data_IF_113391813705
#
_entry.id   IF_113391813705
#
_cell.length_a   1.000
_cell.length_b   1.000
_cell.length_c   1.000
_cell.angle_alpha   90.00
_cell.angle_beta   90.00
_cell.angle_gamma   90.00
#
_symmetry.space_group_name_H-M   'P 1'
#
loop_
_entity.id
_entity.type
_entity.pdbx_description
1 polymer ?
#
# COMPACT_ATOMS: atom_id res chain seq x y z
N UNK A 1 22.55 18.41 7.00
CA UNK A 1 23.03 19.65 5.46
C UNK A 1 22.22 19.08 4.09
N UNK A 2 22.37 20.27 3.30
CA UNK A 2 21.63 19.72 2.19
C UNK A 2 23.13 19.41 1.57
N UNK A 3 22.98 18.75 0.60
CA UNK A 3 24.15 18.22 -0.15
C UNK A 3 24.62 19.61 -0.86
N UNK A 4 25.75 19.93 -0.29
CA UNK A 4 26.76 20.76 -0.75
C UNK A 4 27.49 20.17 -1.88
N UNK A 5 27.50 19.82 -3.35
CA UNK A 5 28.40 20.22 -4.30
C UNK A 5 29.80 19.96 -3.81
N UNK A 6 30.78 19.45 -3.70
CA UNK A 6 32.16 20.10 -3.78
C UNK A 6 32.46 20.96 -5.20
N UNK A 7 32.03 21.38 -6.44
CA UNK A 7 31.98 22.00 -7.17
C UNK A 7 30.97 23.53 -7.37
N UNK A 8 30.99 24.04 -7.44
CA UNK A 8 30.31 25.47 -7.80
C UNK A 8 30.45 25.29 -9.13
N UNK A 9 29.59 25.16 -10.03
CA UNK A 9 29.92 25.01 -11.74
C UNK A 9 29.77 26.81 -12.21
N UNK A 10 29.35 27.07 -11.30
CA UNK A 10 28.92 28.78 -12.03
C UNK A 10 30.77 29.49 -11.64
N UNK A 11 31.46 29.21 -11.02
CA UNK A 11 32.31 29.73 -10.26
C UNK A 11 33.54 28.72 -10.92
N UNK A 12 33.73 27.59 -11.62
CA UNK A 12 34.56 26.77 -12.02
C UNK A 12 34.66 27.15 -13.90
N UNK A 13 35.68 27.79 -13.65
CA UNK A 13 36.25 28.09 -15.02
C UNK A 13 36.82 27.00 -15.83
N UNK A 14 37.13 26.22 -15.93
CA UNK A 14 37.05 25.01 -16.43
C UNK A 14 36.16 24.50 -17.60
N UNK A 15 35.40 24.33 -16.49
CA UNK A 15 33.91 23.81 -16.91
C UNK A 15 33.02 24.75 -17.95
N UNK A 16 33.56 26.40 -17.39
CA UNK A 16 32.57 27.38 -18.37
C UNK A 16 33.13 27.51 -19.42
N UNK A 17 34.72 27.51 -19.15
CA UNK A 17 34.96 28.01 -21.10
C UNK A 17 34.79 26.56 -21.52
N UNK A 18 35.15 25.30 -21.15
CA UNK A 18 34.57 23.83 -22.24
C UNK A 18 33.21 24.30 -22.65
N UNK A 19 32.37 24.68 -21.92
CA UNK A 19 30.75 24.69 -21.99
C UNK A 19 30.77 26.31 -23.33
N UNK A 20 31.17 27.25 -22.71
CA UNK A 20 31.70 28.08 -24.07
C UNK A 20 32.21 28.00 -25.20
N UNK A 21 33.11 27.39 -25.04
CA UNK A 21 34.13 26.28 -26.21
C UNK A 21 32.84 25.38 -27.20
N UNK A 22 32.40 24.37 -26.70
CA UNK A 22 31.29 23.85 -27.33
C UNK A 22 30.35 24.38 -28.34
N UNK A 23 29.55 25.69 -27.36
CA UNK A 23 28.55 26.63 -28.55
C UNK A 23 29.34 27.05 -29.02
N UNK A 24 30.26 27.74 -29.09
CA UNK A 24 31.02 28.59 -30.05
C UNK A 24 31.35 27.49 -31.40
N UNK A 25 32.01 26.72 -31.39
CA UNK A 25 32.89 25.97 -32.63
C UNK A 25 32.09 24.40 -33.13
N UNK A 26 30.92 24.22 -32.01
CA UNK A 26 30.35 23.21 -32.38
C UNK A 26 30.69 21.56 -32.28
N UNK A 27 32.12 21.55 -31.46
CA UNK A 27 32.90 20.29 -31.41
C UNK A 27 32.39 20.05 -30.29
N UNK A 28 32.03 18.42 -30.09
CA UNK A 28 31.44 18.04 -29.15
C UNK A 28 32.05 16.22 -28.72
N UNK A 29 32.37 16.76 -27.26
CA UNK A 29 33.07 15.17 -26.98
C UNK A 29 32.49 13.79 -27.34
N UNK A 30 31.20 13.48 -27.23
CA UNK A 30 30.25 12.63 -27.65
C UNK A 30 30.51 10.90 -27.11
N UNK A 31 31.20 11.27 -26.00
CA UNK A 31 31.63 10.15 -25.22
C UNK A 31 30.59 9.53 -24.59
N UNK A 32 29.58 9.98 -24.56
CA UNK A 32 28.33 9.31 -24.03
C UNK A 32 27.74 7.99 -25.19
N UNK A 33 28.02 8.16 -26.12
CA UNK A 33 27.05 7.82 -27.30
C UNK A 33 28.07 6.44 -27.13
N UNK A 34 29.28 6.47 -27.15
CA UNK A 34 29.98 5.37 -26.86
C UNK A 34 30.35 4.58 -25.45
N UNK A 35 28.73 4.62 -24.61
CA UNK A 35 28.72 3.65 -23.21
C UNK A 35 28.85 2.52 -23.55
N UNK A 36 29.39 1.91 -22.39
CA UNK A 36 29.90 0.73 -22.64
C UNK A 36 28.78 -0.22 -21.87
N UNK A 37 27.65 -0.08 -22.42
CA UNK A 37 26.23 -0.75 -22.74
C UNK A 37 25.94 -2.15 -23.64
N UNK A 38 25.38 -2.70 -22.97
CA UNK A 38 25.00 -3.71 -23.97
C UNK A 38 23.69 -3.11 -25.08
N UNK A 39 23.97 -3.02 -26.25
CA UNK A 39 22.59 -3.06 -27.41
C UNK A 39 21.59 -3.56 -27.46
N UNK A 40 20.23 -3.32 -26.85
CA UNK A 40 19.23 -3.80 -27.22
C UNK A 40 17.88 -3.38 -27.99
N UNK A 41 17.25 -4.16 -28.74
CA UNK A 41 16.24 -3.78 -29.47
C UNK A 41 15.34 -4.53 -28.65
N UNK A 42 13.86 -4.04 -27.89
CA UNK A 42 12.49 -4.12 -27.26
C UNK A 42 11.42 -4.04 -27.99
N UNK A 43 10.65 -4.82 -27.90
CA UNK A 43 9.36 -4.86 -28.82
C UNK A 43 8.10 -5.09 -28.42
N UNK A 44 6.80 -4.67 -28.70
CA UNK A 44 5.82 -5.51 -27.54
C UNK A 44 5.46 -6.71 -27.69
N UNK A 45 5.68 -7.63 -27.05
CA UNK A 45 5.19 -9.01 -27.78
C UNK A 45 3.49 -9.15 -27.61
N UNK A 46 2.63 -8.13 -27.18
CA UNK A 46 1.20 -8.52 -27.48
C UNK A 46 1.41 -7.22 -27.82
N UNK A 47 0.63 -6.77 -28.81
CA UNK A 47 -0.27 -5.64 -29.53
C UNK A 47 -1.30 -5.05 -28.70
N UNK A 48 -1.90 -5.77 -27.53
CA UNK A 48 -3.18 -5.46 -27.34
C UNK A 48 -2.47 -4.64 -25.51
N UNK A 49 -1.65 -5.18 -25.13
CA UNK A 49 -1.23 -4.74 -24.15
C UNK A 49 0.18 -3.49 -24.08
N UNK A 50 0.39 -3.23 -25.08
CA UNK A 50 1.55 -2.19 -25.64
C UNK A 50 2.99 -2.57 -24.91
N UNK A 51 4.01 -2.36 -24.69
CA UNK A 51 5.05 -2.29 -24.12
C UNK A 51 5.24 -2.01 -23.19
N UNK A 52 5.18 -3.45 -22.29
CA UNK A 52 5.40 -3.49 -21.07
C UNK A 52 6.75 -3.29 -20.37
N UNK A 53 6.80 -3.86 -18.72
CA UNK A 53 8.23 -3.59 -18.07
C UNK A 53 8.29 -5.11 -18.41
N UNK A 54 7.77 -6.10 -18.72
CA UNK A 54 7.79 -7.36 -19.14
C UNK A 54 8.29 -7.36 -20.34
N UNK A 55 7.87 -6.62 -21.73
CA UNK A 55 8.94 -6.94 -23.01
C UNK A 55 10.11 -6.11 -22.76
N UNK A 56 11.01 -5.35 -21.52
CA UNK A 56 12.00 -4.67 -21.52
C UNK A 56 12.65 -5.16 -19.85
N UNK A 57 12.53 -6.94 -19.98
CA UNK A 57 13.39 -7.86 -18.72
C UNK A 57 14.46 -8.12 -20.08
N UNK A 58 15.36 -7.91 -20.52
CA UNK A 58 16.19 -8.21 -21.11
C UNK A 58 17.74 -8.05 -20.65
N UNK A 59 18.54 -9.40 -21.00
CA UNK A 59 19.88 -9.05 -20.02
C UNK A 59 20.61 -7.55 -20.00
N UNK A 60 21.35 -7.22 -18.35
CA UNK A 60 21.95 -5.48 -19.04
C UNK A 60 20.99 -4.88 -18.12
N UNK A 61 19.70 -5.10 -18.31
CA UNK A 61 18.38 -3.60 -18.32
C UNK A 61 17.68 -4.41 -17.27
N UNK A 62 17.03 -6.17 -17.29
CA UNK A 62 15.85 -6.40 -16.75
C UNK A 62 16.34 -7.06 -15.59
N UNK A 63 15.16 -7.18 -14.58
CA UNK A 63 15.23 -7.66 -13.35
C UNK A 63 15.12 -8.66 -12.99
N UNK A 64 15.19 -9.83 -14.04
CA UNK A 64 15.82 -10.76 -13.80
C UNK A 64 17.37 -11.29 -13.88
N UNK A 65 18.23 -10.82 -13.88
CA UNK A 65 19.12 -10.85 -14.78
C UNK A 65 19.96 -9.93 -12.42
N UNK A 66 19.15 -9.43 -12.08
CA UNK A 66 19.41 -8.53 -10.95
C UNK A 66 19.99 -8.93 -10.00
N UNK A 67 21.34 -8.85 -9.53
CA UNK A 67 21.72 -9.62 -8.44
C UNK A 67 21.03 -9.57 -7.02
N UNK A 68 21.32 -10.47 -5.98
CA UNK A 68 20.79 -10.51 -4.94
C UNK A 68 20.90 -9.22 -3.91
N UNK A 69 22.20 -8.70 -4.31
CA UNK A 69 22.74 -7.46 -3.59
C UNK A 69 23.36 -6.32 -4.59
N UNK A 70 22.20 -5.46 -4.27
CA UNK A 70 22.47 -4.48 -5.73
C UNK A 70 23.99 -3.17 -4.50
N UNK A 71 25.07 -4.04 -5.23
CA UNK A 71 26.51 -3.07 -4.69
C UNK A 71 26.54 -1.67 -5.63
N UNK A 72 26.62 -2.64 -7.30
CA UNK A 72 27.27 -1.93 -7.64
C UNK A 72 26.77 -0.71 -8.38
N UNK A 73 25.66 -0.55 -8.30
CA UNK A 73 24.48 1.02 -8.61
C UNK A 73 24.68 1.52 -6.89
N UNK A 74 25.47 2.53 -6.75
CA UNK A 74 25.29 3.19 -5.52
C UNK A 74 24.52 5.08 -6.19
N UNK A 75 24.56 4.86 -6.91
CA UNK A 75 24.10 6.25 -7.53
C UNK A 75 22.45 6.16 -7.97
N UNK A 76 22.06 7.60 -8.68
CA UNK A 76 20.92 7.96 -9.36
C UNK A 76 20.59 7.06 -10.81
N UNK A 77 21.91 6.60 -10.93
CA UNK A 77 21.92 5.91 -12.01
C UNK A 77 20.93 4.82 -12.82
N UNK A 78 20.00 4.80 -14.06
CA UNK A 78 19.41 4.07 -14.41
C UNK A 78 20.06 2.49 -13.89
N UNK A 79 19.43 1.64 -13.60
CA UNK A 79 19.42 0.21 -13.87
C UNK A 79 20.27 -0.35 -15.30
N UNK A 80 21.23 -0.85 -15.46
CA UNK A 80 21.85 -1.02 -16.67
C UNK A 80 22.33 -0.16 -17.65
N UNK A 81 22.53 1.16 -17.08
CA UNK A 81 23.52 2.62 -17.41
C UNK A 81 24.59 2.34 -16.84
N UNK A 82 25.85 2.99 -17.55
CA UNK A 82 26.68 2.81 -17.50
C UNK A 82 26.80 4.14 -16.61
N UNK A 83 27.64 3.98 -14.99
CA UNK A 83 27.96 4.62 -13.98
C UNK A 83 29.12 5.13 -14.02
N UNK A 84 29.39 6.30 -14.56
CA UNK A 84 30.73 7.18 -14.47
C UNK A 84 31.38 7.80 -12.86
N UNK A 85 32.47 7.18 -13.27
CA UNK A 85 33.70 8.02 -11.80
C UNK A 85 33.50 8.78 -11.05
N UNK A 86 32.75 9.36 -9.75
CA UNK A 86 32.65 10.61 -9.38
C UNK A 86 30.73 10.65 -9.16
N UNK A 87 30.10 9.72 -10.04
CA UNK A 87 29.00 9.65 -8.98
C UNK A 87 28.48 9.96 -7.76
N UNK A 88 27.41 10.77 -7.18
CA UNK A 88 27.17 10.99 -5.50
C UNK A 88 26.40 9.29 -5.79
N UNK A 89 26.48 9.10 -3.91
CA UNK A 89 26.27 7.72 -2.96
C UNK A 89 24.47 8.29 -3.47
N UNK A 90 23.55 8.06 -3.46
CA UNK A 90 22.53 7.85 -2.91
C UNK A 90 22.41 7.08 -1.84
N UNK A 91 23.20 6.43 -0.76
CA UNK A 91 23.27 5.86 0.33
C UNK A 91 21.41 4.91 0.73
N UNK A 92 21.50 4.44 -0.38
CA UNK A 92 20.27 3.69 0.14
C UNK A 92 19.99 2.66 1.21
N UNK A 93 19.24 2.87 2.13
CA UNK A 93 19.42 1.76 3.17
C UNK A 93 19.12 0.22 2.82
N UNK A 94 18.57 0.14 1.88
CA UNK A 94 17.98 -1.25 1.18
C UNK A 94 18.32 -1.61 -0.20
N UNK A 95 19.20 -2.65 -0.54
CA UNK A 95 20.02 -2.93 -1.29
C UNK A 95 19.71 -4.43 -1.69
N UNK A 96 18.94 -5.41 -0.99
CA UNK A 96 18.87 -6.65 -1.05
C UNK A 96 17.72 -7.20 -2.09
N UNK A 97 17.62 -7.56 -3.06
CA UNK A 97 16.44 -7.99 -3.79
C UNK A 97 15.51 -9.02 -2.95
N UNK A 98 15.82 -9.97 -2.13
CA UNK A 98 14.97 -10.94 -1.18
C UNK A 98 14.36 -10.03 -0.13
N UNK A 99 14.93 -9.12 0.73
CA UNK A 99 14.41 -7.76 1.21
C UNK A 99 13.06 -7.49 0.57
N UNK A 100 12.87 -7.01 -0.55
CA UNK A 100 12.27 -5.72 -1.45
C UNK A 100 10.93 -6.33 -1.95
N UNK A 101 11.31 -7.27 -2.87
CA UNK A 101 10.81 -7.20 -4.24
C UNK A 101 9.74 -8.57 -4.17
N UNK A 102 8.66 -8.66 -4.79
CA UNK A 102 7.52 -9.86 -4.84
C UNK A 102 7.65 -10.07 -6.20
N UNK A 103 6.96 -11.55 -6.35
CA UNK A 103 6.35 -12.09 -7.46
C UNK A 103 5.65 -11.27 -8.78
N UNK A 104 5.60 -11.40 -9.77
CA UNK A 104 4.86 -10.37 -10.47
C UNK A 104 4.81 -8.67 -10.27
N UNK A 105 5.61 -8.17 -9.68
CA UNK A 105 5.20 -6.93 -9.24
C UNK A 105 5.49 -5.59 -10.40
N UNK A 106 6.24 -6.57 -11.78
CA UNK A 106 6.01 -5.02 -13.02
C UNK A 106 4.77 -5.34 -12.95
N UNK A 107 3.75 -6.41 -12.95
CA UNK A 107 2.48 -5.94 -13.65
C UNK A 107 1.26 -5.52 -13.02
N UNK A 108 1.57 -5.80 -11.57
CA UNK A 108 1.22 -4.76 -10.36
C UNK A 108 0.93 -3.28 -10.87
N UNK A 109 2.28 -2.98 -11.34
CA UNK A 109 2.47 -1.44 -11.51
C UNK A 109 1.76 -1.09 -13.00
N UNK A 110 1.32 -2.00 -14.16
CA UNK A 110 0.43 -2.12 -15.63
C UNK A 110 -0.42 -2.13 -15.30
N UNK A 111 -1.13 -2.66 -14.23
CA UNK A 111 -2.40 -3.10 -13.68
C UNK A 111 -3.02 -1.82 -13.29
N UNK A 112 -2.31 -1.37 -11.94
CA UNK A 112 -2.17 0.03 -11.59
C UNK A 112 -2.51 1.27 -12.79
N UNK A 113 -1.66 0.99 -13.68
CA UNK A 113 -1.73 2.41 -14.65
C UNK A 113 -3.02 1.92 -15.60
N UNK A 114 -3.21 0.85 -15.87
CA UNK A 114 -4.45 0.65 -17.00
C UNK A 114 -5.69 0.95 -16.23
N UNK A 115 -6.07 1.04 -14.81
CA UNK A 115 -6.93 1.40 -13.66
C UNK A 115 -7.40 2.07 -13.16
N UNK A 116 -7.11 2.86 -13.69
CA UNK A 116 -7.48 4.71 -13.36
C UNK A 116 -8.52 4.95 -13.19
N UNK A 117 -8.52 6.52 -12.24
CA UNK A 117 -10.48 6.71 -11.56
C UNK A 117 -9.72 7.94 -11.11
N UNK A 118 -10.75 8.77 -11.28
CA UNK A 118 -10.88 10.06 -10.63
C UNK A 118 -11.56 10.27 -9.62
N UNK A 119 -11.18 10.61 -8.37
CA UNK A 119 -11.61 11.06 -7.04
C UNK A 119 -12.82 12.32 -7.21
N UNK A 120 -12.56 13.37 -8.85
CA UNK A 120 -13.96 14.13 -8.93
C UNK A 120 -14.96 13.91 -9.61
N UNK A 121 -14.96 12.93 -10.27
CA UNK A 121 -15.43 12.90 -11.85
C UNK A 121 -16.02 11.65 -11.41
N UNK A 122 -15.30 10.35 -11.00
CA UNK A 122 -15.75 9.03 -11.17
C UNK A 122 -16.94 8.76 -9.79
N UNK A 123 -16.90 9.37 -9.03
CA UNK A 123 -17.79 9.56 -8.13
C UNK A 123 -18.93 10.54 -7.94
N UNK A 124 -20.58 9.85 -7.72
CA UNK A 124 -21.17 10.40 -7.81
C UNK A 124 -21.39 11.69 -6.64
N UNK A 125 -20.97 12.68 -6.71
CA UNK A 125 -21.09 14.34 -5.60
C UNK A 125 -22.49 14.29 -5.58
N UNK A 126 -22.43 14.48 -6.79
CA UNK A 126 -23.99 15.16 -7.28
C UNK A 126 -25.21 14.46 -6.57
N UNK A 127 -25.30 13.00 -6.32
CA UNK A 127 -26.07 12.33 -6.04
C UNK A 127 -26.02 12.37 -4.35
N UNK A 128 -24.52 12.66 -4.07
CA UNK A 128 -24.26 12.51 -2.48
C UNK A 128 -24.55 13.40 -1.60
N UNK A 129 -24.36 14.48 -2.45
CA UNK A 129 -24.90 15.75 -1.21
C UNK A 129 -26.43 16.46 -1.33
N UNK A 130 -27.14 15.42 -2.24
CA UNK A 130 -28.56 15.73 -2.14
C UNK A 130 -29.23 14.48 -1.64
N UNK A 131 -28.55 13.46 -0.59
CA UNK A 131 -28.80 12.47 -0.15
C UNK A 131 -28.88 12.79 1.44
N UNK A 132 -30.21 12.84 2.21
CA UNK A 132 -30.64 13.32 3.46
C UNK A 132 -30.31 11.18 4.29
N UNK A 133 -29.42 11.59 5.27
CA UNK A 133 -29.65 10.64 5.92
C UNK A 133 -29.78 11.20 7.43
N UNK A 134 -30.73 10.12 8.24
CA UNK A 134 -31.38 10.22 9.46
C UNK A 134 -29.60 10.52 10.12
N UNK A 135 -29.81 11.36 11.25
CA UNK A 135 -28.81 11.95 12.35
C UNK A 135 -27.81 11.20 12.80
N UNK A 136 -28.53 9.96 13.09
CA UNK A 136 -27.47 9.01 13.58
C UNK A 136 -26.72 8.09 12.70
N UNK A 137 -27.14 8.11 11.72
CA UNK A 137 -26.29 7.48 10.44
C UNK A 137 -25.55 7.89 9.73
N UNK A 138 -26.14 9.35 9.74
CA UNK A 138 -24.99 10.71 9.31
C UNK A 138 -23.90 10.70 9.93
N UNK A 139 -23.89 10.65 11.51
CA UNK A 139 -22.87 10.85 12.57
C UNK A 139 -22.39 9.44 12.34
N UNK A 140 -22.40 8.39 12.56
CA UNK A 140 -22.24 7.26 12.47
C UNK A 140 -21.35 7.46 11.07
N UNK A 141 -21.47 7.17 10.43
CA UNK A 141 -20.76 7.16 8.51
C UNK A 141 -19.46 8.12 8.48
N UNK A 142 -19.90 9.74 9.14
CA UNK A 142 -18.99 10.14 9.34
C UNK A 142 -17.82 9.72 10.44
N UNK A 143 -18.02 9.24 11.49
CA UNK A 143 -16.93 8.39 12.04
C UNK A 143 -16.29 7.32 11.15
N UNK A 144 -16.74 6.65 10.75
CA UNK A 144 -16.63 5.78 9.47
C UNK A 144 -15.33 6.26 8.51
N UNK A 145 -15.55 7.18 7.90
CA UNK A 145 -15.02 8.35 6.81
C UNK A 145 -14.11 8.74 7.59
N UNK A 146 -13.93 9.79 9.08
CA UNK A 146 -12.69 9.85 9.40
C UNK A 146 -11.85 8.82 9.67
N UNK A 147 -12.53 7.38 10.20
CA UNK A 147 -11.56 6.67 10.66
C UNK A 147 -10.74 6.03 8.86
N UNK A 148 -11.51 5.91 8.24
CA UNK A 148 -10.99 5.85 6.50
C UNK A 148 -9.58 6.77 6.53
N UNK A 149 -9.77 8.00 6.21
CA UNK A 149 -9.28 8.70 6.17
C UNK A 149 -7.79 8.58 6.96
N UNK A 150 -7.68 8.43 8.31
CA UNK A 150 -6.53 8.57 9.05
C UNK A 150 -5.71 6.99 8.45
N UNK A 151 -6.58 5.91 8.14
CA UNK A 151 -5.97 4.65 8.04
C UNK A 151 -5.32 5.29 6.62
N UNK A 152 -5.87 5.63 5.60
CA UNK A 152 -5.34 6.03 4.16
C UNK A 152 -4.08 6.73 4.16
N UNK A 153 -4.21 7.84 5.28
CA UNK A 153 -2.69 8.40 5.56
C UNK A 153 -1.45 8.14 5.70
N UNK A 154 -1.52 7.12 6.30
CA UNK A 154 -0.40 6.08 6.73
C UNK A 154 -0.19 4.86 5.47
N UNK A 155 -1.37 4.78 4.92
CA UNK A 155 -0.90 3.79 3.80
C UNK A 155 -0.52 4.82 3.15
N UNK A 156 -0.28 5.83 2.58
CA UNK A 156 0.27 6.83 1.75
C UNK A 156 2.19 7.16 2.15
N UNK A 157 2.20 7.54 3.60
CA UNK A 157 3.31 7.95 4.56
C UNK A 157 4.10 6.04 4.24
N UNK A 158 3.32 5.27 4.71
CA UNK A 158 4.48 4.25 5.20
C UNK A 158 5.18 3.54 3.33
N UNK A 159 4.57 3.54 2.70
CA UNK A 159 5.32 3.29 1.03
C UNK A 159 6.15 4.50 0.79
N UNK A 160 5.66 5.98 0.68
CA UNK A 160 6.46 6.70 0.42
C UNK A 160 7.55 6.89 1.09
N UNK A 161 7.81 6.77 2.58
CA UNK A 161 9.11 6.87 3.54
C UNK A 161 9.94 5.63 3.16
N UNK A 162 9.58 4.56 2.26
CA UNK A 162 10.33 3.21 2.20
C UNK A 162 11.13 3.25 0.52
N UNK A 163 10.08 4.60 -0.14
CA UNK A 163 10.78 4.53 -2.04
C UNK A 163 11.89 5.37 -1.85
N UNK A 164 11.90 6.18 -1.14
CA UNK A 164 13.31 7.06 -0.96
C UNK A 164 14.44 6.01 -0.68
N UNK A 165 14.38 5.54 -0.02
CA UNK A 165 15.36 4.14 0.56
C UNK A 165 15.50 3.39 0.11
N UNK A 166 14.33 2.72 -0.71
CA UNK A 166 15.27 1.49 -1.70
C UNK A 166 16.41 2.07 -3.08
N UNK A 167 17.12 1.35 -3.16
CA UNK A 167 18.35 1.19 -4.42
C UNK A 167 17.46 1.89 -5.68
N UNK A 168 18.25 2.63 -6.31
CA UNK A 168 17.53 2.53 -7.96
C UNK A 168 17.30 1.57 -8.44
N UNK A 169 18.32 0.30 -8.25
CA UNK A 169 18.15 -0.94 -9.10
C UNK A 169 16.82 -1.54 -9.35
N UNK A 170 16.30 -0.92 -8.18
CA UNK A 170 14.46 -1.56 -7.91
C UNK A 170 13.78 -0.84 -8.39
N UNK A 171 13.98 -0.48 -9.39
CA UNK A 171 13.12 0.07 -10.52
C UNK A 171 11.34 0.01 -10.44
N UNK A 172 11.17 -1.21 -10.70
CA UNK A 172 10.40 -2.06 -10.71
C UNK A 172 9.09 -1.69 -9.50
N UNK A 173 9.49 -2.15 -8.29
CA UNK A 173 8.74 -1.77 -6.67
C UNK A 173 9.06 -0.53 -6.53
N UNK A 174 9.56 0.40 -7.21
CA UNK A 174 9.55 1.73 -6.60
C UNK A 174 8.08 2.60 -7.65
N UNK A 175 8.24 2.20 -8.74
CA UNK A 175 7.09 2.37 -9.77
C UNK A 175 5.68 1.77 -9.46
N UNK A 176 5.81 0.46 -8.65
CA UNK A 176 4.53 0.20 -8.15
C UNK A 176 4.37 0.85 -6.66
N UNK A 177 5.28 1.54 -5.90
CA UNK A 177 5.05 1.56 -4.65
C UNK A 177 4.44 3.49 -4.50
N UNK A 178 4.67 4.13 -6.20
CA UNK A 178 4.49 5.05 -6.40
C UNK A 178 2.87 4.99 -6.59
N UNK A 179 2.62 4.25 -7.83
CA UNK A 179 0.93 4.12 -7.80
C UNK A 179 0.42 3.80 -6.53
N UNK A 180 0.55 3.09 -5.74
CA UNK A 180 -0.10 2.89 -4.57
C UNK A 180 0.13 4.13 -3.56
N UNK A 181 0.78 4.65 -3.35
CA UNK A 181 1.03 6.20 -2.65
C UNK A 181 -0.08 7.13 -3.30
N UNK A 182 -0.18 7.04 -4.87
CA UNK A 182 -1.35 8.15 -5.53
C UNK A 182 -2.67 7.55 -5.44
N UNK A 183 -3.04 6.17 -5.45
CA UNK A 183 -4.29 5.54 -4.91
C UNK A 183 -4.24 5.89 -3.75
N UNK A 184 -3.62 6.00 -2.61
CA UNK A 184 -4.00 6.00 -1.16
C UNK A 184 -3.98 7.46 -1.00
N UNK A 185 -3.25 8.76 -1.55
CA UNK A 185 -3.87 9.64 -1.41
C UNK A 185 -5.21 10.03 -1.99
N UNK A 186 -5.73 9.35 -3.07
CA UNK A 186 -7.01 9.87 -3.82
C UNK A 186 -8.10 8.77 -2.93
N UNK A 187 -7.67 7.68 -2.18
CA UNK A 187 -9.03 7.41 -0.93
C UNK A 187 -9.02 7.96 0.14
N UNK A 188 -7.74 9.07 0.77
CA UNK A 188 -7.88 9.83 1.64
C UNK A 188 -8.81 10.83 1.38
N UNK A 189 -8.66 11.51 0.16
CA UNK A 189 -9.15 12.62 -0.49
C UNK A 189 -10.74 11.99 -0.48
N UNK A 190 -11.23 10.87 -1.00
CA UNK A 190 -12.78 10.65 -1.25
C UNK A 190 -12.75 10.46 0.17
N UNK A 191 -12.70 9.89 0.77
CA UNK A 191 -13.28 9.55 2.23
C UNK A 191 -13.43 11.26 2.64
N UNK A 192 -12.16 11.94 3.55
CA UNK A 192 -12.86 13.40 3.34
C UNK A 192 -13.45 13.95 2.90
N UNK A 193 -13.80 14.26 1.90
CA UNK A 193 -14.64 14.64 0.93
C UNK A 193 -16.06 14.05 1.15
N UNK A 194 -16.32 13.15 1.54
CA UNK A 194 -17.68 12.40 1.94
C UNK A 194 -17.51 12.72 2.92
N UNK A 195 -16.69 12.86 4.06
CA UNK A 195 -17.12 12.80 5.58
C UNK A 195 -17.83 14.53 5.17
N UNK A 196 -17.00 15.25 5.10
CA UNK A 196 -17.56 16.67 4.87
C UNK A 196 -18.84 17.66 4.02
N UNK A 197 -19.33 16.08 3.27
CA UNK A 197 -20.38 16.33 2.55
C UNK A 197 -21.77 15.51 3.11
N UNK A 198 -21.22 14.91 4.67
CA UNK A 198 -22.42 14.20 4.87
C UNK A 198 -23.00 15.44 5.96
N UNK A 199 -22.98 16.45 6.13
CA UNK A 199 -23.25 17.86 6.96
C UNK A 199 -23.04 17.38 8.67
N UNK A 200 -21.58 16.63 8.90
CA UNK A 200 -20.84 16.57 10.16
C UNK A 200 -20.16 16.90 10.23
N UNK A 201 -19.50 16.69 9.16
CA UNK A 201 -17.35 16.95 8.94
C UNK A 201 -16.80 15.59 9.41
N UNK A 202 -15.70 15.83 9.53
CA UNK A 202 -14.65 14.65 10.76
C UNK A 202 -14.80 14.83 11.98
N UNK A 203 -15.15 13.93 12.49
CA UNK A 203 -15.66 13.20 13.70
C UNK A 203 -13.91 13.05 14.31
N UNK A 204 -14.43 11.88 15.66
CA UNK A 204 -13.41 12.10 16.39
C UNK A 204 -12.28 10.88 15.78
N UNK A 205 -10.78 11.13 16.38
CA UNK A 205 -9.81 10.11 16.05
C UNK A 205 -9.68 9.19 17.41
N UNK A 206 -9.15 8.09 17.26
CA UNK A 206 -9.09 7.14 18.02
C UNK A 206 -7.80 6.90 18.93
N UNK A 207 -7.38 6.95 19.93
CA UNK A 207 -6.09 6.30 20.54
C UNK A 207 -5.08 5.46 20.22
N UNK A 208 -6.28 4.23 20.15
CA UNK A 208 -6.08 2.91 19.76
C UNK A 208 -5.93 2.49 18.59
N UNK A 209 -6.38 3.55 17.33
CA UNK A 209 -6.09 3.25 15.93
C UNK A 209 -4.71 4.06 15.46
N UNK A 210 -4.52 5.45 16.42
CA UNK A 210 -3.52 6.02 15.91
C UNK A 210 -2.04 5.53 16.67
N UNK A 211 -2.28 4.76 17.47
CA UNK A 211 -0.95 3.88 18.03
C UNK A 211 -0.33 2.61 17.29
N UNK A 212 -1.71 1.56 16.69
CA UNK A 212 -1.35 1.30 15.41
C UNK A 212 -0.83 1.67 14.42
N UNK A 213 -1.79 3.16 13.76
CA UNK A 213 -0.72 3.65 12.48
C UNK A 213 1.07 3.96 12.99
N UNK A 214 0.75 4.14 14.18
CA UNK A 214 2.55 4.75 14.12
C UNK A 214 3.15 2.94 14.11
N UNK A 215 2.50 2.11 14.73
CA UNK A 215 3.57 0.70 14.32
C UNK A 215 3.54 0.49 13.23
N UNK A 216 2.43 0.70 12.20
CA UNK A 216 2.66 0.35 10.86
C UNK A 216 4.11 1.31 10.42
N UNK A 217 4.17 2.68 10.59
CA UNK A 217 5.18 3.58 10.32
C UNK A 217 7.08 3.60 10.72
N UNK A 218 6.75 2.64 11.87
CA UNK A 218 8.00 2.65 12.86
C UNK A 218 8.50 1.28 12.76
N UNK A 219 7.58 0.52 11.57
CA UNK A 219 8.43 -0.81 11.41
C UNK A 219 10.37 -0.74 10.82
N UNK A 220 11.20 -1.63 11.22
CA UNK A 220 12.65 -1.51 11.53
C UNK A 220 13.21 -2.24 9.94
N UNK A 221 12.24 -2.84 9.02
CA UNK A 221 12.94 -3.22 8.01
C UNK A 221 11.74 -3.10 6.66
N UNK A 222 12.23 -3.25 5.43
CA UNK A 222 11.20 -3.04 4.36
C UNK A 222 10.00 -4.21 4.34
N UNK A 223 10.74 -5.23 4.44
CA UNK A 223 9.52 -6.84 4.76
C UNK A 223 9.20 -6.74 5.74
N UNK A 224 9.44 -5.69 7.19
CA UNK A 224 8.51 -5.75 8.05
C UNK A 224 7.38 -4.96 7.16
N UNK A 225 7.67 -3.71 7.11
CA UNK A 225 6.70 -2.80 6.71
C UNK A 225 5.44 -3.31 5.70
N UNK A 226 6.40 -3.88 5.18
CA UNK A 226 5.54 -4.42 3.85
C UNK A 226 4.58 -5.70 4.08
N UNK A 227 4.83 -6.44 4.97
CA UNK A 227 3.98 -7.54 5.29
C UNK A 227 2.78 -7.36 5.96
N UNK A 228 3.51 -6.05 7.21
CA UNK A 228 1.97 -5.64 7.98
C UNK A 228 1.39 -4.26 7.05
N UNK A 229 1.60 -3.82 6.70
CA UNK A 229 1.10 -2.93 5.81
C UNK A 229 0.49 -3.82 4.46
N UNK A 230 0.58 -4.17 3.47
CA UNK A 230 -0.20 -4.91 2.77
C UNK A 230 -0.63 -6.38 2.74
N UNK A 231 -0.22 -6.63 3.80
CA UNK A 231 -0.55 -8.24 4.31
C UNK A 231 -1.64 -8.52 5.50
N UNK A 232 -1.20 -7.29 6.60
CA UNK A 232 -2.07 -7.70 7.56
C UNK A 232 -3.26 -6.54 7.27
N UNK A 233 -2.60 -4.85 7.94
CA UNK A 233 -3.90 -4.01 7.67
C UNK A 233 -4.70 -4.00 6.30
N UNK A 234 -3.54 -3.59 5.21
CA UNK A 234 -4.66 -3.58 4.24
C UNK A 234 -5.51 -4.58 3.33
N UNK A 235 -5.27 -6.17 4.02
CA UNK A 235 -5.60 -7.15 4.03
C UNK A 235 -6.71 -7.10 4.85
N UNK A 236 -7.18 -6.31 5.95
CA UNK A 236 -8.26 -6.64 7.01
C UNK A 236 -9.05 -5.35 6.48
N UNK A 237 -8.50 -4.38 5.29
CA UNK A 237 -9.16 -3.14 5.14
C UNK A 237 -9.75 -3.64 4.17
N UNK A 238 -9.42 -4.11 3.02
CA UNK A 238 -10.28 -4.72 1.61
C UNK A 238 -11.01 -5.95 2.63
N UNK A 239 -11.48 -6.51 3.25
CA UNK A 239 -12.37 -6.78 3.82
C UNK A 239 -13.33 -5.74 4.65
N UNK A 240 -12.66 -4.81 5.22
CA UNK A 240 -13.52 -3.47 5.75
C UNK A 240 -14.36 -2.79 4.87
N UNK A 241 -13.61 -2.89 3.18
CA UNK A 241 -14.35 -1.90 2.29
C UNK A 241 -15.78 -2.72 1.80
N UNK A 242 -15.18 -4.37 1.46
CA UNK A 242 -16.13 -4.77 1.21
C UNK A 242 -17.87 -4.97 2.07
N UNK A 243 -17.65 -5.05 3.54
CA UNK A 243 -18.34 -4.85 4.66
C UNK A 243 -18.85 -3.49 4.38
N UNK A 244 -17.99 -2.35 4.30
CA UNK A 244 -18.24 -0.71 4.29
C UNK A 244 -19.11 -0.50 3.27
N UNK A 245 -19.02 -1.22 2.08
CA UNK A 245 -20.38 -0.98 0.76
C UNK A 245 -21.10 -1.90 1.18
N UNK A 246 -21.17 -3.13 2.06
CA UNK A 246 -22.43 -3.71 2.03
C UNK A 246 -23.81 -2.76 3.05
N UNK A 247 -23.13 -1.87 4.00
CA UNK A 247 -23.45 -1.42 5.10
C UNK A 247 -23.74 0.33 4.59
N UNK A 248 -23.08 0.69 3.50
CA UNK A 248 -23.15 2.01 3.56
C UNK A 248 -24.82 2.60 3.03
N UNK A 249 -25.11 3.83 3.14
CA UNK A 249 -26.51 4.07 3.50
C UNK A 249 -26.52 4.54 2.22
N UNK A 250 -25.87 4.87 0.86
CA UNK A 250 -26.79 5.16 -0.65
C UNK A 250 -26.22 3.93 -1.48
N UNK A 251 -26.51 4.45 -2.69
CA UNK A 251 -25.85 3.53 -3.46
C UNK A 251 -24.59 4.53 -4.56
N UNK A 252 -24.24 5.52 -4.04
CA UNK A 252 -23.20 6.33 -4.44
C UNK A 252 -22.26 5.85 -3.48
N UNK A 253 -22.47 5.76 -2.30
CA UNK A 253 -21.26 5.66 -0.86
C UNK A 253 -20.59 3.86 -1.83
N UNK A 254 -22.23 3.36 -1.90
CA UNK A 254 -21.29 1.87 -2.76
C UNK A 254 -20.77 1.75 -4.04
N UNK A 255 -20.55 2.67 -4.98
CA UNK A 255 -19.77 2.99 -5.44
C UNK A 255 -18.52 3.40 -5.42
N UNK A 256 -18.73 4.33 -4.36
CA UNK A 256 -17.11 4.74 -3.77
C UNK A 256 -16.30 3.82 -3.33
N UNK A 257 -16.79 2.53 -1.98
CA UNK A 257 -16.25 1.81 -1.89
C UNK A 257 -15.80 0.65 -3.10
N UNK A 258 -16.19 0.06 -4.28
CA UNK A 258 -16.17 -0.23 -5.22
C UNK A 258 -14.87 0.18 -5.89
N UNK A 259 -14.93 1.34 -6.30
CA UNK A 259 -13.48 2.10 -6.51
C UNK A 259 -12.38 1.76 -5.84
N UNK A 260 -12.23 2.16 -4.61
CA UNK A 260 -11.09 2.14 -3.39
C UNK A 260 -10.74 0.71 -3.43
N UNK A 261 -11.90 -0.37 -3.36
CA UNK A 261 -11.81 -2.10 -3.70
C UNK A 261 -10.90 -2.53 -4.28
N UNK A 262 -11.04 -2.30 -5.61
CA UNK A 262 -10.45 -2.17 -7.03
C UNK A 262 -8.72 -2.08 -6.37
N UNK A 263 -8.23 -0.58 -6.32
CA UNK A 263 -7.01 -0.84 -6.06
C UNK A 263 -6.49 -1.49 -4.32
N UNK A 264 -7.50 -1.19 -3.79
CA UNK A 264 -7.17 -2.34 -2.26
C UNK A 264 -6.76 -3.69 -2.87
N UNK A 265 -7.62 -4.70 -3.86
CA UNK A 265 -6.75 -5.85 -3.96
C UNK A 265 -6.13 -6.19 -4.91
N UNK A 266 -5.24 -4.89 -5.16
CA UNK A 266 -3.61 -4.82 -6.03
C UNK A 266 -2.89 -5.11 -4.79
N UNK A 267 -2.85 -3.93 -4.03
CA UNK A 267 -2.25 -4.15 -2.90
C UNK A 267 -1.95 -5.02 -2.18
N UNK A 268 -2.72 -6.01 -1.76
CA UNK A 268 -3.02 -6.78 -0.87
C UNK A 268 -2.25 -8.21 -1.56
N UNK A 269 -2.57 -8.36 -3.25
CA UNK A 269 -1.64 -9.06 -4.56
C UNK A 269 -0.26 -8.89 -4.41
N UNK A 270 0.14 -7.81 -4.44
CA UNK A 270 1.60 -7.25 -3.73
C UNK A 270 1.79 -8.08 -2.86
N UNK A 271 0.94 -7.16 -1.95
CA UNK A 271 1.60 -7.72 -0.33
C UNK A 271 1.80 -9.05 0.32
N UNK A 272 0.71 -10.21 -0.38
CA UNK A 272 1.21 -11.47 -0.63
C UNK A 272 2.01 -12.08 -1.58
N UNK A 273 2.43 -11.16 -2.60
CA UNK A 273 3.48 -12.05 -3.10
C UNK A 273 4.88 -11.21 -2.52
N UNK A 274 4.88 -10.44 -2.35
CA UNK A 274 6.15 -9.71 -1.19
C UNK A 274 6.41 -10.91 -0.46
N UNK A 275 5.39 -11.44 1.05
CA UNK A 275 5.51 -11.81 1.92
C UNK A 275 6.34 -13.42 1.63
N UNK A 276 5.86 -13.73 0.63
CA UNK A 276 5.94 -15.42 -0.24
C UNK A 276 7.26 -15.02 -1.09
N UNK A 277 7.91 -13.77 -1.57
CA UNK A 277 9.51 -13.57 -1.82
C UNK A 277 10.17 -13.98 -0.66
N UNK A 278 9.86 -13.43 0.45
CA UNK A 278 10.82 -12.78 1.49
C UNK A 278 10.76 -14.14 2.08
N UNK A 279 9.87 -15.05 2.20
CA UNK A 279 9.63 -16.39 2.81
C UNK A 279 10.61 -17.16 2.02
N UNK A 280 10.78 -17.35 0.84
CA UNK A 280 11.22 -18.36 -0.36
C UNK A 280 12.43 -17.58 -0.41
N UNK A 281 13.00 -16.28 -0.20
CA UNK A 281 14.45 -15.98 -0.79
C UNK A 281 15.22 -15.53 0.76
N UNK A 282 14.79 -15.01 1.59
CA UNK A 282 15.22 -14.47 2.89
C UNK A 282 14.40 -15.04 3.78
N UNK A 283 14.61 -16.52 3.80
CA UNK A 283 14.07 -17.19 5.12
C UNK A 283 14.57 -17.28 6.56
N UNK A 284 15.75 -16.53 6.69
CA UNK A 284 16.11 -15.91 7.85
C UNK A 284 15.51 -15.03 8.55
N UNK A 285 14.69 -14.34 7.83
CA UNK A 285 13.33 -13.16 8.57
C UNK A 285 12.37 -13.80 9.01
N UNK A 286 11.95 -15.07 8.56
CA UNK A 286 10.90 -15.78 9.50
C UNK A 286 10.19 -15.72 10.67
N UNK A 287 11.29 -16.02 11.51
CA UNK A 287 11.44 -15.80 13.02
C UNK A 287 10.85 -14.18 13.21
N UNK A 288 11.50 -13.11 12.75
CA UNK A 288 11.29 -12.03 12.89
C UNK A 288 10.45 -11.43 12.20
N UNK A 289 9.49 -11.74 11.41
CA UNK A 289 8.11 -11.76 10.62
C UNK A 289 7.11 -12.03 11.49
N UNK A 290 7.39 -13.62 12.50
CA UNK A 290 6.24 -13.80 13.37
C UNK A 290 6.23 -12.95 14.19
N UNK A 291 7.33 -12.10 14.56
CA UNK A 291 7.56 -11.45 16.05
C UNK A 291 6.93 -10.30 15.75
N UNK A 292 7.10 -9.82 14.74
CA UNK A 292 6.27 -8.74 14.28
C UNK A 292 5.27 -8.66 14.34
N UNK A 293 4.51 -9.49 13.43
CA UNK A 293 2.85 -10.17 13.43
C UNK A 293 2.71 -10.48 14.76
N UNK A 294 3.24 -10.79 15.78
CA UNK A 294 2.60 -10.76 16.99
C UNK A 294 2.33 -9.68 17.68
N UNK A 295 2.99 -8.50 17.29
CA UNK A 295 2.79 -6.79 17.71
C UNK A 295 1.33 -6.74 16.82
N UNK A 296 1.75 -6.75 15.86
CA UNK A 296 0.71 -6.09 14.49
C UNK A 296 -0.95 -6.60 15.08
N UNK A 297 -0.76 -7.76 15.44
CA UNK A 297 -2.33 -8.71 15.87
C UNK A 297 -2.56 -8.15 16.87
N UNK A 298 -2.23 -7.97 18.22
CA UNK A 298 -2.50 -7.34 19.01
C UNK A 298 -2.83 -5.88 18.84
N UNK A 299 -2.14 -4.84 17.94
CA UNK A 299 -2.92 -3.64 17.89
C UNK A 299 -4.25 -3.81 16.73
N UNK A 300 -4.51 -4.37 16.53
CA UNK A 300 -5.43 -4.88 15.42
C UNK A 300 -6.70 -5.30 16.80
N UNK A 301 -6.30 -6.07 17.23
CA UNK A 301 -7.48 -6.67 18.24
C UNK A 301 -7.67 -4.93 19.01
N UNK A 302 -6.50 -4.57 19.23
CA UNK A 302 -6.94 -3.06 20.06
C UNK A 302 -7.95 -2.22 19.26
N UNK A 303 -7.35 -2.05 18.02
CA UNK A 303 -8.25 -0.90 17.35
C UNK A 303 -9.55 -1.29 17.07
N UNK A 304 -9.78 -2.89 16.21
CA UNK A 304 -10.64 -3.05 15.99
C UNK A 304 -12.22 -3.35 17.31
N UNK A 305 -11.66 -2.79 18.46
CA UNK A 305 -12.27 -2.43 19.80
C UNK A 305 -12.71 -1.45 19.96
N UNK A 306 -11.75 -0.48 19.35
CA UNK A 306 -11.74 1.21 19.61
C UNK A 306 -13.41 1.59 19.75
N UNK A 307 -13.82 2.31 20.42
CA UNK A 307 -15.17 2.41 20.77
C UNK A 307 -15.45 3.73 19.25
N UNK A 308 -14.52 4.90 18.63
CA UNK A 308 -14.67 5.69 17.53
C UNK A 308 -14.29 4.52 16.21
N UNK A 309 -14.57 2.62 15.87
CA UNK A 309 -14.26 2.44 15.03
C UNK A 309 -15.59 1.34 15.21
N UNK A 310 -15.82 0.92 16.40
CA UNK A 310 -16.81 -0.50 16.96
C UNK A 310 -18.26 0.37 16.93
N UNK A 311 -18.66 0.91 17.10
CA UNK A 311 -19.77 2.10 17.73
C UNK A 311 -20.55 2.40 16.24
N UNK A 312 -19.94 2.96 15.59
CA UNK A 312 -20.39 3.30 14.07
C UNK A 312 -20.25 2.28 13.05
N UNK A 313 -19.81 0.86 13.14
CA UNK A 313 -19.86 -0.18 12.51
C UNK A 313 -21.73 -0.48 13.24
N UNK A 314 -21.56 -0.79 14.34
CA UNK A 314 -23.05 -1.04 15.48
C UNK A 314 -24.10 -0.53 14.72
N UNK A 315 -24.16 0.88 15.04
CA UNK A 315 -24.90 1.63 14.24
C UNK A 315 -25.17 1.84 12.89
N UNK A 316 -24.26 1.26 11.68
CA UNK A 316 -24.09 1.36 10.48
C UNK A 316 -24.73 0.45 10.23
N UNK A 317 -24.46 -1.15 10.46
CA UNK A 317 -25.07 -2.18 10.17
C UNK A 317 -26.23 -2.46 11.00
N UNK A 318 -26.64 -1.90 11.96
CA UNK A 318 -28.25 -2.09 12.80
C UNK A 318 -29.03 -1.09 12.25
N UNK A 319 -28.51 -0.11 11.29
CA UNK A 319 -29.56 0.88 10.85
C UNK A 319 -29.99 2.18 11.75
N UNK A 320 -29.47 2.33 12.66
CA UNK A 320 -29.93 3.10 13.55
C UNK A 320 -29.62 3.11 15.13
N UNK A 321 -30.42 3.64 16.22
CA UNK A 321 -29.95 3.49 17.34
C UNK A 321 -30.76 2.80 18.38
N UNK A 322 -32.31 2.09 17.57
CA UNK A 322 -33.08 1.75 18.49
C UNK A 322 -32.59 0.71 18.82
N UNK A 323 -33.08 -0.15 20.08
CA UNK A 323 -32.40 -1.47 20.76
C UNK A 323 -32.43 -2.52 19.93
N UNK A 324 -33.66 -2.98 19.21
CA UNK A 324 -33.59 -3.49 18.35
C UNK A 324 -32.41 -3.50 17.15
N UNK A 325 -32.27 -2.09 16.67
CA UNK A 325 -31.52 -2.55 15.70
C UNK A 325 -30.00 -2.34 15.86
N UNK A 326 -29.29 -1.64 17.03
CA UNK A 326 -28.34 -1.99 18.17
C UNK A 326 -28.16 -3.70 18.44
N UNK A 327 -28.83 -4.48 18.88
CA UNK A 327 -28.81 -5.50 18.66
C UNK A 327 -28.60 -7.17 17.50
N UNK A 328 -29.04 -6.09 16.74
CA UNK A 328 -28.75 -6.90 14.74
C UNK A 328 -27.52 -6.24 14.53
N UNK A 329 -27.39 -4.80 15.01
CA UNK A 329 -25.58 -4.47 14.70
C UNK A 329 -24.81 -5.14 14.78
N UNK A 330 -24.67 -5.26 16.43
CA UNK A 330 -23.64 -5.95 17.16
C UNK A 330 -23.70 -7.55 16.37
N UNK A 331 -25.00 -8.11 16.25
CA UNK A 331 -24.32 -9.64 15.34
C UNK A 331 -23.92 -9.40 14.25
N UNK A 332 -24.21 -8.48 13.35
CA UNK A 332 -23.64 -8.23 12.10
C UNK A 332 -22.34 -8.02 12.12
N UNK A 333 -21.81 -6.92 12.73
CA UNK A 333 -20.20 -6.25 13.19
C UNK A 333 -19.48 -7.37 13.61
N UNK A 334 -20.13 -8.53 14.81
CA UNK A 334 -19.27 -9.62 15.07
C UNK A 334 -19.18 -10.45 13.73
N UNK A 335 -20.01 -10.93 13.17
CA UNK A 335 -20.30 -12.07 11.91
C UNK A 335 -18.79 -11.32 11.09
N UNK A 336 -19.29 -9.85 10.89
CA UNK A 336 -17.88 -9.43 9.89
C UNK A 336 -16.51 -9.57 10.55
N UNK A 337 -16.48 -8.82 11.84
CA UNK A 337 -15.19 -9.08 12.78
C UNK A 337 -14.32 -10.67 12.49
N UNK A 338 -15.24 -11.63 12.84
CA UNK A 338 -14.73 -12.78 12.68
C UNK A 338 -14.19 -13.31 11.04
N UNK A 339 -15.12 -12.82 10.31
CA UNK A 339 -14.32 -13.31 8.76
C UNK A 339 -13.50 -12.46 8.56
N UNK A 340 -13.10 -11.23 9.05
CA UNK A 340 -12.32 -10.43 8.76
C UNK A 340 -10.77 -11.13 9.19
N UNK A 341 -10.56 -11.56 10.44
CA UNK A 341 -9.42 -12.30 10.72
C UNK A 341 -9.17 -13.78 10.32
N UNK A 342 -10.10 -14.29 9.94
CA UNK A 342 -10.46 -15.76 8.91
C UNK A 342 -9.52 -15.25 7.79
N UNK A 343 -9.70 -14.19 7.15
CA UNK A 343 -9.54 -13.95 5.97
C UNK A 343 -8.18 -14.14 5.87
N UNK A 344 -7.61 -13.53 6.73
CA UNK A 344 -6.51 -13.00 7.25
C UNK A 344 -5.29 -13.70 7.24
N UNK A 345 -5.44 -14.73 8.44
CA UNK A 345 -4.83 -16.18 8.28
C UNK A 345 -5.45 -17.40 7.08
N UNK A 346 -6.21 -17.25 6.51
CA UNK A 346 -6.25 -17.71 4.97
C UNK A 346 -5.01 -16.89 4.04
N UNK A 347 -5.01 -15.66 4.13
CA UNK A 347 -3.65 -14.91 3.18
C UNK A 347 -2.46 -15.52 3.96
N UNK A 348 -2.19 -15.82 5.25
CA UNK A 348 -1.00 -16.22 5.89
C UNK A 348 -0.32 -17.56 5.09
N UNK A 349 -1.36 -18.53 5.41
CA UNK A 349 -1.48 -19.67 5.24
C UNK A 349 -0.78 -20.07 3.78
N UNK A 350 -1.90 -19.01 2.48
CA UNK A 350 -0.96 -19.42 1.41
C UNK A 350 0.21 -18.56 0.86
N UNK A 351 0.85 -18.01 1.85
CA UNK A 351 1.95 -17.40 1.64
C UNK A 351 3.12 -17.95 2.08
N UNK A 352 2.48 -19.13 2.89
CA UNK A 352 3.54 -19.86 3.47
C UNK A 352 4.14 -20.04 4.81
N UNK A 353 3.02 -19.41 5.95
CA UNK A 353 2.90 -19.23 7.30
C UNK A 353 1.64 -19.83 7.62
N UNK A 354 1.35 -21.39 7.51
CA UNK A 354 0.43 -22.10 7.94
C UNK A 354 0.63 -22.10 9.50
N UNK A 355 1.72 -22.32 9.75
CA UNK A 355 1.98 -22.47 11.57
C UNK A 355 1.57 -21.35 12.63
N UNK A 356 1.33 -19.87 11.61
CA UNK A 356 1.01 -18.70 12.16
C UNK A 356 -0.51 -18.88 13.03
N UNK A 357 -1.15 -20.03 12.40
CA UNK A 357 -2.44 -20.00 13.29
C UNK A 357 -2.31 -20.91 14.77
N UNK A 358 -1.09 -21.68 14.61
CA UNK A 358 -0.97 -22.79 16.09
C UNK A 358 -0.05 -21.37 17.26
N UNK A 359 0.56 -20.40 16.51
CA UNK A 359 1.19 -19.30 17.52
C UNK A 359 0.29 -18.12 17.94
N UNK A 360 -0.57 -17.92 17.52
CA UNK A 360 -1.11 -16.66 16.70
C UNK A 360 -2.56 -16.70 18.45
N UNK A 361 -2.60 -15.54 19.18
CA UNK A 361 -3.51 -15.46 20.31
C UNK A 361 -4.87 -14.77 19.52
N UNK A 362 -4.88 -14.21 18.27
CA UNK A 362 -5.74 -13.77 17.65
C UNK A 362 -6.18 -14.97 17.07
N UNK A 363 -5.77 -15.89 16.58
CA UNK A 363 -6.60 -17.12 16.04
C UNK A 363 -7.12 -17.65 16.87
N UNK A 364 -6.81 -18.14 18.36
CA UNK A 364 -7.47 -18.07 19.05
C UNK A 364 -8.81 -17.37 19.70
N UNK A 365 -8.61 -15.86 19.73
CA UNK A 365 -9.89 -14.87 19.81
C UNK A 365 -10.93 -15.41 18.88
N UNK A 366 -10.55 -15.47 17.46
CA UNK A 366 -11.38 -16.29 15.98
C UNK A 366 -12.00 -17.43 16.78
N UNK A 367 -11.63 -18.44 17.08
CA UNK A 367 -12.31 -19.83 17.16
C UNK A 367 -13.08 -19.77 18.30
N UNK A 368 -12.89 -18.39 19.16
CA UNK A 368 -14.03 -18.15 19.94
C UNK A 368 -15.29 -17.51 20.08
N UNK A 369 -14.66 -16.52 19.10
CA UNK A 369 -15.38 -15.46 18.18
C UNK A 369 -16.55 -16.29 17.29
N UNK A 370 -15.72 -17.64 16.54
CA UNK A 370 -17.00 -18.87 15.72
C UNK A 370 -18.05 -19.06 16.73
N UNK A 371 -16.96 -20.03 17.99
CA UNK A 371 -17.81 -20.51 18.65
C UNK A 371 -19.15 -19.67 19.60
N UNK A 372 -19.35 -18.60 19.55
CA UNK A 372 -20.20 -17.36 20.36
C UNK A 372 -21.02 -17.08 19.00
N UNK A 373 -20.85 -16.93 18.11
CA UNK A 373 -21.54 -16.77 16.53
C UNK A 373 -22.63 -17.80 16.25
N UNK A 374 -21.90 -19.12 16.63
CA UNK A 374 -22.88 -20.19 16.15
C UNK A 374 -23.87 -20.50 17.21
N UNK A 375 -23.21 -20.69 18.82
CA UNK A 375 -24.21 -20.30 19.67
C UNK A 375 -25.64 -19.50 19.69
N UNK A 376 -24.83 -18.05 18.94
CA UNK A 376 -26.44 -17.02 18.28
C UNK A 376 -27.13 -17.35 17.63
N UNK A 377 -26.76 -18.45 16.72
CA UNK A 377 -27.34 -19.03 15.48
C UNK A 377 -27.10 -18.58 14.33
N UNK A 378 -25.73 -17.97 14.51
CA UNK A 378 -25.15 -16.57 12.68
C UNK A 378 -24.38 -17.79 12.40
N UNK A 379 -24.93 -18.06 10.95
CA UNK A 379 -23.79 -19.37 10.60
C UNK A 379 -22.52 -18.28 9.98
N UNK A 380 -21.37 -18.77 10.13
CA UNK A 380 -20.42 -18.03 9.07
C UNK A 380 -19.90 -18.66 8.45
N UNK A 381 -20.70 -19.44 7.41
CA UNK A 381 -20.34 -19.67 6.14
C UNK A 381 -21.68 -18.75 5.41
#
# INVERSE_FOLDING_TARGET
MSYLSTKDFLADKDFVDRWQYTLRSGELDLSWMRAATEQVECKPQNARRGLTFRDLDVPGYGYSTMPELARANRSFAPRGAEIPEGCPDLQAEVNRKSEVWAYNVESYYEEAMSRQWNATTDVPWAELVKAELPDDIARAYSQLLTFLTEVEMIATDVPAKWMGRLNADFFEVKNFIATQVMDEARHAEVFRKRALTTGYGLMKASPQNELNLKFLRDADSFSEASTTLHLQAEGMILTLFRFSEYISPTEGDKKLFRLVMQDEARHVGYGMQHLKWVLDHFPEKREIIHKHLDEAENFVFGGAYAVEVMEPFIILSGKGMKKAQIEQGCKITAAFQVKQVEEYFERLEKCGLPERKERSQLYKALELGQAQLAAMGVRTH
#
